data_IF_518295207979
#
_entry.id   IF_518295207979
#
_cell.length_a   1.000
_cell.length_b   1.000
_cell.length_c   1.000
_cell.angle_alpha   90.00
_cell.angle_beta   90.00
_cell.angle_gamma   90.00
#
_symmetry.space_group_name_H-M   'P 1'
#
loop_
_entity.id
_entity.type
_entity.pdbx_description
1 polymer ?
#
# COMPACT_ATOMS: atom_id res chain seq x y z
N UNK A 1 5.52 2.19 7.94
CA UNK A 1 6.03 1.68 9.35
C UNK A 1 4.57 0.80 9.57
N UNK A 2 3.92 -0.05 9.52
CA UNK A 2 2.97 -0.73 9.70
C UNK A 2 2.16 -0.23 11.23
N UNK A 3 1.10 0.65 11.15
CA UNK A 3 0.06 1.59 11.45
C UNK A 3 -0.27 0.51 12.98
N UNK A 4 -1.30 -0.18 12.32
CA UNK A 4 -2.20 -1.32 13.08
C UNK A 4 -1.66 -2.13 14.87
N UNK A 5 -0.21 -2.86 14.04
CA UNK A 5 0.20 -3.34 15.67
C UNK A 5 0.18 -1.94 16.98
N UNK A 6 0.79 -1.26 17.06
CA UNK A 6 0.80 -0.17 17.69
C UNK A 6 -0.55 0.19 18.77
N UNK A 7 -1.88 0.46 17.57
CA UNK A 7 -2.85 0.57 17.56
C UNK A 7 -3.48 -0.72 18.63
N UNK A 8 -3.53 -1.37 18.22
CA UNK A 8 -3.55 -3.19 19.20
C UNK A 8 -2.97 -2.62 19.96
N UNK A 9 -1.72 -2.74 20.72
CA UNK A 9 -1.02 -2.82 21.87
C UNK A 9 -1.93 -1.61 22.44
N UNK A 10 -1.99 -0.51 22.45
CA UNK A 10 -2.52 0.82 22.56
C UNK A 10 -4.26 0.59 23.67
N UNK A 11 -4.89 -0.19 22.20
CA UNK A 11 -6.45 -0.83 22.39
C UNK A 11 -6.35 -1.45 24.14
N UNK A 12 -5.57 -2.87 24.07
CA UNK A 12 -5.46 -3.85 24.90
C UNK A 12 -4.81 -3.12 26.71
N UNK A 13 -4.19 -2.14 26.33
CA UNK A 13 -3.74 -1.26 27.95
C UNK A 13 -5.04 -0.41 28.55
N UNK A 14 -5.58 -0.95 27.94
CA UNK A 14 -7.10 0.37 28.41
C UNK A 14 -7.80 -0.15 28.92
N UNK A 15 -7.68 -1.74 28.94
CA UNK A 15 -8.56 -2.43 30.19
C UNK A 15 -10.07 -2.34 29.35
N UNK A 16 -10.19 -2.16 28.26
CA UNK A 16 -11.59 -2.05 28.21
C UNK A 16 -12.58 -3.47 28.30
N UNK A 17 -13.79 -3.57 28.80
CA UNK A 17 -14.36 -4.92 29.15
C UNK A 17 -14.92 -5.36 27.39
N UNK A 18 -14.34 -5.59 26.39
CA UNK A 18 -14.39 -5.86 25.02
C UNK A 18 -13.56 -6.87 24.62
N UNK A 19 -14.51 -7.52 24.17
CA UNK A 19 -12.99 -8.68 22.68
C UNK A 19 -13.07 -7.82 21.52
N UNK A 20 -11.56 -7.50 21.32
CA UNK A 20 -11.14 -7.45 19.88
C UNK A 20 -11.27 -8.51 18.87
N UNK A 21 -12.04 -8.38 17.52
CA UNK A 21 -11.64 -9.33 16.80
C UNK A 21 -11.18 -8.75 15.34
N UNK A 22 -10.31 -9.19 15.22
CA UNK A 22 -9.35 -8.74 13.50
C UNK A 22 -9.56 -9.71 12.31
N UNK A 23 -9.75 -9.06 11.34
CA UNK A 23 -9.88 -9.99 10.02
C UNK A 23 -9.17 -8.84 9.28
N UNK A 24 -8.27 -9.75 8.37
CA UNK A 24 -7.76 -9.76 7.16
C UNK A 24 -8.69 -9.81 6.02
N UNK A 25 -9.06 -9.09 4.73
CA UNK A 25 -10.28 -9.18 4.18
C UNK A 25 -9.60 -8.16 2.64
N UNK A 26 -10.40 -8.84 1.97
CA UNK A 26 -10.37 -7.80 1.13
C UNK A 26 -11.31 -6.37 0.83
N UNK A 27 -10.97 -5.25 0.73
CA UNK A 27 -12.19 -3.97 0.34
C UNK A 27 -13.70 -4.46 0.46
N UNK A 28 -13.77 -5.05 -0.49
CA UNK A 28 -15.14 -5.92 -1.24
C UNK A 28 -16.02 -6.68 0.36
N UNK A 29 -15.12 -7.31 0.19
CA UNK A 29 -15.53 -8.51 1.21
C UNK A 29 -16.02 -7.89 2.64
N UNK A 30 -14.73 -6.79 3.20
CA UNK A 30 -15.06 -5.75 4.35
C UNK A 30 -16.10 -5.21 3.98
N UNK A 31 -16.68 -4.26 3.05
CA UNK A 31 -17.56 -3.93 3.24
C UNK A 31 -18.85 -4.48 3.03
N UNK A 32 -18.92 -5.58 2.45
CA UNK A 32 -20.10 -6.56 2.02
C UNK A 32 -20.52 -7.26 3.60
N UNK A 33 -19.87 -7.18 4.34
CA UNK A 33 -19.63 -7.43 6.21
C UNK A 33 -20.08 -6.76 6.74
N UNK A 34 -19.51 -5.34 6.44
CA UNK A 34 -19.94 -4.10 7.43
C UNK A 34 -21.64 -4.52 7.18
N UNK A 35 -22.05 -4.32 6.06
CA UNK A 35 -23.92 -4.13 5.25
C UNK A 35 -24.40 -5.17 5.69
N UNK A 36 -23.89 -6.35 6.31
CA UNK A 36 -24.41 -7.32 7.43
C UNK A 36 -24.32 -7.29 8.30
N UNK A 37 -23.96 -6.40 9.05
CA UNK A 37 -23.72 -6.12 10.16
C UNK A 37 -22.90 -7.44 11.28
N UNK A 38 -22.08 -7.42 10.26
CA UNK A 38 -20.81 -8.93 11.01
C UNK A 38 -19.52 -8.44 11.27
N UNK A 39 -19.22 -7.24 11.02
CA UNK A 39 -18.01 -5.98 11.13
C UNK A 39 -19.03 -4.80 11.66
N UNK A 40 -17.55 -4.27 13.11
CA UNK A 40 -18.79 -2.97 13.76
C UNK A 40 -17.51 -1.63 12.61
N UNK A 41 -16.55 -2.36 12.34
CA UNK A 41 -15.78 -1.20 11.36
C UNK A 41 -14.76 -1.79 10.44
N UNK A 42 -14.22 -1.06 9.39
CA UNK A 42 -13.01 -1.41 8.35
C UNK A 42 -12.06 -0.47 8.27
N UNK A 43 -10.67 -0.60 8.09
CA UNK A 43 -9.89 0.15 7.26
C UNK A 43 -9.74 -0.60 5.95
N UNK A 44 -10.02 0.43 4.63
CA UNK A 44 -9.99 0.03 3.49
C UNK A 44 -8.88 0.74 3.30
N UNK A 45 -8.72 0.84 1.67
CA UNK A 45 -7.71 1.43 0.60
C UNK A 45 -9.05 2.64 0.04
N UNK A 46 -8.69 3.74 0.18
CA UNK A 46 -10.03 4.67 -0.50
C UNK A 46 -10.74 4.33 -1.30
N UNK A 47 -9.96 3.86 -2.46
CA UNK A 47 -10.55 3.86 -3.77
C UNK A 47 -11.69 2.56 -4.29
N UNK A 48 -12.59 1.71 -3.83
CA UNK A 48 -12.75 0.33 -4.12
C UNK A 48 -13.77 0.35 -3.38
N UNK A 49 -14.64 1.09 -2.44
CA UNK A 49 -16.14 0.61 -2.07
C UNK A 49 -17.10 2.07 -1.66
N UNK A 50 -17.83 1.89 -2.79
CA UNK A 50 -19.02 3.18 -2.73
C UNK A 50 -20.09 2.84 -1.82
N UNK A 51 -20.60 2.90 -1.04
CA UNK A 51 -22.10 2.46 -0.73
C UNK A 51 -22.66 3.66 0.13
N UNK A 52 -23.81 4.18 -0.01
CA UNK A 52 -24.88 4.92 0.75
C UNK A 52 -24.78 4.50 1.74
N UNK A 53 -25.08 3.45 2.47
CA UNK A 53 -25.16 3.37 3.86
C UNK A 53 -24.12 2.91 4.59
N UNK A 54 -22.94 3.23 4.03
CA UNK A 54 -21.59 3.10 5.03
C UNK A 54 -21.31 4.91 4.87
N UNK A 55 -20.66 5.14 6.32
CA UNK A 55 -20.42 5.98 6.37
C UNK A 55 -18.55 6.18 6.42
N UNK A 56 -18.30 6.99 5.50
CA UNK A 56 -16.49 6.84 5.39
C UNK A 56 -16.12 7.72 5.40
N UNK A 57 -14.41 7.63 6.17
CA UNK A 57 -13.93 8.97 6.50
C UNK A 57 -12.49 8.50 6.67
N UNK A 58 -11.76 9.62 6.13
CA UNK A 58 -9.78 8.77 6.19
C UNK A 58 -9.99 9.50 7.30
N UNK A 59 -9.22 8.13 7.39
CA UNK A 59 -8.25 8.02 9.34
C UNK A 59 -6.83 8.55 9.11
N UNK A 60 -6.61 8.67 7.87
CA UNK A 60 -4.76 8.91 8.16
C UNK A 60 -4.63 9.02 6.65
N UNK A 61 -3.20 9.49 5.90
CA UNK A 61 -2.88 9.41 4.73
C UNK A 61 -1.36 8.81 5.20
N UNK A 62 -0.64 7.65 4.07
CA UNK A 62 0.78 7.48 3.62
C UNK A 62 1.43 8.13 2.58
N UNK A 63 2.35 8.54 2.56
CA UNK A 63 3.43 9.15 1.40
C UNK A 63 3.76 7.54 0.47
N UNK A 64 3.62 7.45 -0.52
CA UNK A 64 4.22 6.63 -1.16
C UNK A 64 5.94 6.72 -1.17
N UNK A 65 6.16 5.09 -0.48
CA UNK A 65 7.72 4.85 -1.00
C UNK A 65 8.25 4.65 -1.86
N UNK A 66 9.46 5.07 -2.47
CA UNK A 66 10.34 4.03 -3.53
C UNK A 66 11.22 3.31 -2.62
N UNK A 67 11.23 2.00 -3.01
CA UNK A 67 12.49 1.05 -2.23
C UNK A 67 13.85 0.93 -3.38
N UNK A 68 14.84 1.08 -2.69
CA UNK A 68 16.07 0.64 -3.37
C UNK A 68 17.27 -0.68 -2.12
N UNK A 69 17.96 -0.67 -2.86
CA UNK A 69 19.43 -1.60 -2.22
C UNK A 69 20.17 -0.25 -1.00
N UNK A 70 20.75 -0.79 -0.34
CA UNK A 70 21.22 0.53 0.43
C UNK A 70 22.20 0.89 -0.08
N UNK A 71 22.77 0.32 -1.23
CA UNK A 71 24.18 0.60 -1.54
C UNK A 71 23.86 1.55 -3.24
N UNK A 72 22.12 2.16 -3.56
CA UNK A 72 21.62 2.62 -4.56
C UNK A 72 22.31 4.10 -4.47
N UNK A 73 21.95 4.18 -5.92
CA UNK A 73 22.76 6.08 -6.05
C UNK A 73 21.38 6.89 -5.81
N UNK A 74 20.32 6.67 -5.35
CA UNK A 74 19.33 7.06 -4.52
C UNK A 74 19.41 7.99 -3.33
N UNK A 75 18.71 9.29 -3.30
CA UNK A 75 19.12 10.03 -2.20
C UNK A 75 17.75 9.92 -1.62
N UNK A 76 17.56 10.22 0.23
CA UNK A 76 16.53 9.91 0.76
C UNK A 76 15.32 10.76 -0.19
N UNK A 77 15.05 12.01 -0.51
CA UNK A 77 14.99 12.31 -1.68
C UNK A 77 14.93 12.35 -2.87
N UNK A 78 14.07 11.33 -3.78
CA UNK A 78 14.30 11.20 -5.07
C UNK A 78 13.20 11.73 -5.66
N UNK A 79 13.95 12.38 -7.13
CA UNK A 79 13.14 13.40 -7.90
C UNK A 79 12.79 12.18 -9.44
N UNK A 80 11.96 12.17 -9.51
CA UNK A 80 11.09 11.23 -10.59
C UNK A 80 11.79 10.61 -12.01
N UNK A 81 12.46 12.28 -12.27
CA UNK A 81 13.55 12.61 -13.47
C UNK A 81 14.48 11.49 -13.62
N UNK A 82 14.84 11.44 -11.98
CA UNK A 82 16.29 10.82 -12.18
C UNK A 82 16.61 8.78 -12.23
N UNK A 83 14.53 8.75 -12.01
CA UNK A 83 14.66 7.22 -12.24
C UNK A 83 14.74 6.60 -13.67
N UNK A 84 15.19 5.38 -14.08
CA UNK A 84 15.71 4.70 -14.66
C UNK A 84 14.32 3.42 -14.69
N UNK A 85 13.25 3.75 -15.66
CA UNK A 85 12.27 2.69 -15.52
C UNK A 85 12.54 1.69 -15.90
N UNK A 86 13.57 1.14 -17.16
CA UNK A 86 14.00 0.07 -17.51
C UNK A 86 14.51 -0.83 -16.23
N UNK A 87 14.69 -0.70 -15.01
CA UNK A 87 15.23 -0.88 -13.78
C UNK A 87 14.34 -0.90 -12.75
N UNK A 88 12.75 -0.31 -13.11
CA UNK A 88 11.74 -0.57 -11.96
C UNK A 88 11.22 -1.94 -12.10
N UNK A 89 10.84 -2.51 -10.61
CA UNK A 89 9.91 -3.34 -10.47
C UNK A 89 8.54 -2.45 -10.06
N UNK A 90 7.52 -2.70 -10.71
CA UNK A 90 6.08 -1.83 -10.72
C UNK A 90 5.30 -2.95 -9.96
N UNK A 91 4.62 -2.58 -8.88
CA UNK A 91 4.17 -3.25 -7.88
C UNK A 91 2.22 -2.86 -8.49
N UNK A 92 1.59 -3.61 -8.69
CA UNK A 92 0.47 -3.58 -9.77
C UNK A 92 -0.81 -3.88 -8.71
N UNK A 93 -0.40 -3.80 -7.33
CA UNK A 93 -1.37 -4.52 -6.31
C UNK A 93 -2.24 -3.54 -6.05
N UNK A 94 -1.92 -2.12 -6.04
CA UNK A 94 -2.52 -1.35 -6.06
C UNK A 94 -2.68 -0.14 -7.10
N UNK A 95 -4.15 0.19 -7.66
CA UNK A 95 -3.94 1.07 -8.90
C UNK A 95 -3.41 2.20 -8.87
N UNK A 96 -3.26 2.88 -7.84
CA UNK A 96 -2.54 4.53 -7.42
C UNK A 96 -0.62 4.14 -7.61
N UNK A 97 -0.15 2.93 -7.55
CA UNK A 97 1.13 2.73 -8.31
C UNK A 97 1.05 2.86 -9.82
N UNK A 98 0.33 2.09 -10.62
CA UNK A 98 0.17 2.06 -11.98
C UNK A 98 -0.33 3.57 -12.38
N UNK A 99 -1.40 4.31 -11.76
CA UNK A 99 -1.32 5.87 -12.15
C UNK A 99 -0.17 6.63 -11.75
N UNK A 100 0.62 6.60 -10.63
CA UNK A 100 1.89 7.20 -10.67
C UNK A 100 2.65 7.23 -11.92
N UNK A 101 2.78 5.70 -11.82
CA UNK A 101 3.93 5.12 -13.11
C UNK A 101 3.47 6.09 -14.38
N UNK A 102 2.07 5.63 -15.11
CA UNK A 102 1.88 6.14 -16.35
C UNK A 102 1.48 7.95 -16.09
N UNK A 103 1.70 8.59 -15.10
CA UNK A 103 1.76 9.87 -15.00
C UNK A 103 3.22 10.00 -15.33
N UNK A 104 4.26 9.78 -14.88
CA UNK A 104 6.16 9.84 -14.95
C UNK A 104 6.26 9.41 -16.23
N UNK A 105 6.14 8.04 -16.25
CA UNK A 105 7.07 7.20 -17.49
C UNK A 105 6.00 7.04 -19.14
N UNK A 106 5.22 7.19 -18.60
CA UNK A 106 3.80 6.82 -19.75
C UNK A 106 3.39 5.74 -19.96
N UNK A 107 2.26 5.70 -20.12
CA UNK A 107 1.50 3.71 -20.06
C UNK A 107 1.98 3.39 -21.47
N UNK A 108 3.05 3.21 -22.27
CA UNK A 108 4.15 2.73 -22.85
C UNK A 108 5.13 2.33 -22.58
N UNK A 109 5.59 2.74 -21.30
CA UNK A 109 6.57 2.29 -20.60
C UNK A 109 7.21 1.24 -20.20
N UNK A 110 7.86 0.37 -20.01
CA UNK A 110 8.34 -0.73 -20.05
C UNK A 110 9.16 -1.26 -18.37
N UNK A 111 8.59 -1.32 -17.35
CA UNK A 111 9.08 -1.91 -16.11
C UNK A 111 10.19 -3.31 -16.50
N UNK A 112 10.99 -3.50 -15.58
CA UNK A 112 11.68 -4.77 -16.03
C UNK A 112 10.88 -5.85 -15.34
N UNK A 113 10.08 -5.32 -14.30
CA UNK A 113 9.36 -6.29 -13.72
C UNK A 113 8.29 -6.19 -13.49
N UNK A 114 7.00 -6.74 -13.06
CA UNK A 114 5.61 -6.43 -12.87
C UNK A 114 5.43 -7.69 -11.63
N UNK A 115 4.71 -7.03 -10.64
CA UNK A 115 4.61 -8.11 -9.53
C UNK A 115 3.46 -7.45 -8.67
N UNK A 116 2.29 -8.56 -8.14
CA UNK A 116 1.23 -8.02 -7.55
C UNK A 116 1.45 -8.33 -6.33
N UNK A 117 2.80 -8.54 -5.70
CA UNK A 117 3.04 -8.45 -4.56
C UNK A 117 4.04 -7.16 -3.94
N UNK A 118 4.15 -7.20 -2.68
CA UNK A 118 5.68 -6.36 -2.11
C UNK A 118 6.49 -7.19 -1.83
N UNK A 119 6.42 -8.63 -1.70
CA UNK A 119 7.26 -9.46 -1.43
C UNK A 119 8.28 -9.47 -2.82
N UNK A 120 7.80 -8.96 -3.72
CA UNK A 120 8.52 -8.49 -5.10
C UNK A 120 9.86 -7.87 -4.80
N UNK A 121 9.82 -6.86 -3.45
CA UNK A 121 10.97 -6.32 -3.42
C UNK A 121 12.00 -6.82 -2.28
N UNK A 122 11.94 -8.18 -2.01
CA UNK A 122 13.12 -9.10 -0.82
C UNK A 122 14.06 -9.54 -1.89
N UNK A 123 13.26 -9.35 -3.55
CA UNK A 123 14.38 -10.14 -4.69
C UNK A 123 14.91 -9.29 -5.59
N UNK A 124 15.30 -7.79 -4.90
CA UNK A 124 16.71 -6.86 -5.51
C UNK A 124 17.33 -7.21 -4.98
N UNK A 125 18.10 -7.76 -6.25
CA UNK A 125 19.52 -8.09 -6.01
C UNK A 125 20.08 -6.42 -5.87
N UNK A 126 21.74 -6.86 -5.15
CA UNK A 126 22.17 -5.31 -4.36
C UNK A 126 22.84 -4.55 -6.14
N UNK A 127 22.46 -5.16 -7.33
CA UNK A 127 22.55 -4.52 -8.79
C UNK A 127 22.64 -2.71 -8.63
N UNK A 128 23.63 -1.86 -9.09
CA UNK A 128 23.05 -0.47 -9.29
C UNK A 128 22.13 0.06 -10.28
N UNK A 129 20.80 0.78 -9.30
CA UNK A 129 20.46 1.06 -10.01
C UNK A 129 18.59 0.84 -9.86
N UNK A 130 18.28 -0.40 -9.12
CA UNK A 130 17.36 -1.54 -9.35
C UNK A 130 16.43 -0.46 -7.74
N UNK A 131 14.94 -0.25 -8.34
CA UNK A 131 13.90 0.75 -7.62
C UNK A 131 12.81 -0.17 -7.70
N UNK A 132 12.31 -0.22 -6.46
CA UNK A 132 10.85 -0.62 -6.44
C UNK A 132 9.75 0.48 -6.54
N UNK A 133 8.57 0.67 -7.58
CA UNK A 133 7.36 1.30 -6.89
C UNK A 133 6.38 0.79 -6.31
#
# INVERSE_FOLDING_TARGET
QYILPPVYKRFLAQGLPVSLWIHTLRDVDSAQLLLQHELDFAFIDSNTVFDDRLTVRPAFREPFLLLSPPDSPYSEEVETSSLDVSEELLVTWDPEFIRWHDRWFGAGARPLLYADTLQAADFLPPTEGRWVA
#
